data_IF_224546275896
#
_entry.id   IF_224546275896
#
_cell.length_a   1.000
_cell.length_b   1.000
_cell.length_c   1.000
_cell.angle_alpha   90.00
_cell.angle_beta   90.00
_cell.angle_gamma   90.00
#
_symmetry.space_group_name_H-M   'P 1'
#
loop_
_entity.id
_entity.type
_entity.pdbx_description
1 polymer ?
#
# COMPACT_ATOMS: atom_id res chain seq x y z
N UNK A 1 -9.26 14.18 11.77
CA UNK A 1 -10.81 14.15 11.85
C UNK A 1 -11.42 13.03 10.65
N UNK A 2 -12.38 12.17 11.19
CA UNK A 2 -12.59 11.26 9.91
C UNK A 2 -13.54 12.05 9.18
N UNK A 3 -13.37 11.27 7.91
CA UNK A 3 -14.36 11.89 6.76
C UNK A 3 -14.85 10.35 6.55
N UNK A 4 -15.93 10.40 6.29
CA UNK A 4 -17.33 9.42 5.99
C UNK A 4 -17.37 8.94 4.84
N UNK A 5 -16.79 9.78 4.00
CA UNK A 5 -16.15 9.72 2.18
C UNK A 5 -14.96 8.68 2.30
N UNK A 6 -14.08 8.60 3.39
CA UNK A 6 -12.94 8.20 2.81
C UNK A 6 -13.03 6.80 3.04
N UNK A 7 -12.55 6.01 2.06
CA UNK A 7 -12.11 4.44 2.53
C UNK A 7 -11.30 4.34 3.23
N UNK A 8 -10.34 4.98 3.80
CA UNK A 8 -8.91 4.53 4.83
C UNK A 8 -9.64 5.26 6.32
N UNK A 9 -10.41 6.35 5.95
CA UNK A 9 -10.52 6.34 7.82
C UNK A 9 -11.84 6.20 8.13
N UNK A 10 -12.84 5.38 7.05
CA UNK A 10 -14.19 4.48 7.36
C UNK A 10 -13.71 2.56 7.17
N UNK A 11 -12.75 2.39 6.31
CA UNK A 11 -12.32 0.73 6.71
C UNK A 11 -13.75 0.30 6.06
N UNK A 12 -13.34 -1.17 6.35
CA UNK A 12 -14.60 -1.75 5.91
C UNK A 12 -14.97 -1.86 4.49
N UNK A 13 -16.13 -1.67 4.03
CA UNK A 13 -16.86 -2.02 2.64
C UNK A 13 -16.11 -0.86 1.46
N UNK A 14 -15.87 0.32 1.83
CA UNK A 14 -14.77 1.16 1.22
C UNK A 14 -13.79 0.88 1.01
N UNK A 15 -13.05 0.50 1.66
CA UNK A 15 -11.69 0.16 1.05
C UNK A 15 -11.39 -1.65 1.04
N UNK A 16 -12.39 -1.92 1.11
CA UNK A 16 -12.61 -3.47 0.71
C UNK A 16 -12.73 -3.85 -1.23
N UNK A 17 -12.64 -2.52 -1.38
CA UNK A 17 -13.64 -2.34 -3.32
C UNK A 17 -11.89 -2.25 -3.56
N UNK A 18 -10.86 -2.12 -3.14
CA UNK A 18 -9.41 -1.83 -3.81
C UNK A 18 -8.31 -2.26 -2.87
N UNK A 19 -8.43 -2.55 -1.58
CA UNK A 19 -7.74 -3.11 -0.70
C UNK A 19 -8.06 -4.26 0.17
N UNK A 20 -7.26 -5.02 0.48
CA UNK A 20 -6.97 -6.76 1.56
C UNK A 20 -6.33 -6.06 2.58
N UNK A 21 -7.32 -5.92 3.85
CA UNK A 21 -6.39 -5.87 4.91
C UNK A 21 -5.38 -6.93 5.32
N UNK A 22 -3.73 -6.03 5.35
CA UNK A 22 -2.93 -6.73 6.23
C UNK A 22 -2.77 -6.61 7.71
N UNK A 23 -2.56 -5.61 8.19
CA UNK A 23 -2.47 -4.85 9.70
C UNK A 23 -2.09 -3.54 9.88
N UNK A 24 -2.48 -3.51 10.94
CA UNK A 24 -2.58 -1.79 11.57
C UNK A 24 -1.30 -2.00 12.10
N UNK A 25 -0.34 -0.81 11.80
CA UNK A 25 1.07 -0.34 11.90
C UNK A 25 0.99 1.07 12.79
N UNK A 26 2.42 1.33 13.26
CA UNK A 26 2.26 2.33 14.25
C UNK A 26 1.82 4.01 13.69
N UNK A 27 2.20 3.97 12.54
CA UNK A 27 1.82 4.75 11.49
C UNK A 27 0.63 5.25 10.73
N UNK A 28 0.16 4.19 10.81
CA UNK A 28 -0.87 3.45 9.78
C UNK A 28 -1.60 2.24 9.53
N UNK A 29 -2.08 1.99 8.61
CA UNK A 29 -2.86 0.71 8.19
C UNK A 29 -2.19 0.15 6.65
N UNK A 30 -1.80 -0.95 6.98
CA UNK A 30 -1.53 -1.57 5.87
C UNK A 30 -2.39 -2.44 5.02
N UNK A 31 -2.51 -2.33 3.63
CA UNK A 31 -3.61 -3.11 2.82
C UNK A 31 -2.88 -3.73 0.99
N UNK A 32 -2.84 -4.92 1.35
CA UNK A 32 -2.81 -5.48 -0.22
C UNK A 32 -3.78 -4.54 -0.85
N UNK A 33 -2.89 -4.18 -2.12
CA UNK A 33 -3.60 -3.86 -3.30
C UNK A 33 -4.33 -5.02 -4.09
N UNK A 34 -5.58 -5.18 -4.28
CA UNK A 34 -6.40 -5.98 -4.88
C UNK A 34 -6.15 -6.55 -6.29
N UNK A 35 -5.33 -5.63 -7.20
CA UNK A 35 -4.96 -5.68 -8.11
C UNK A 35 -3.59 -6.02 -8.16
N UNK A 36 -2.94 -7.11 -8.77
CA UNK A 36 -2.34 -7.97 -8.18
C UNK A 36 -1.24 -7.91 -9.49
N UNK A 37 -1.59 -7.52 -10.44
CA UNK A 37 -0.48 -7.66 -11.62
C UNK A 37 0.81 -7.57 -11.33
N UNK A 38 1.10 -6.30 -10.67
CA UNK A 38 2.32 -6.72 -9.84
C UNK A 38 2.01 -6.81 -8.44
N UNK A 39 2.72 -8.11 -8.43
CA UNK A 39 2.73 -9.32 -7.47
C UNK A 39 3.34 -8.73 -6.04
N UNK A 40 2.76 -8.81 -4.78
CA UNK A 40 3.26 -8.20 -3.86
C UNK A 40 2.87 -6.52 -3.65
N UNK A 41 2.19 -5.80 -4.60
CA UNK A 41 1.91 -4.43 -4.28
C UNK A 41 0.72 -4.34 -3.55
N UNK A 42 1.46 -3.40 -1.92
CA UNK A 42 0.54 -3.06 -0.79
C UNK A 42 0.45 -1.10 -0.78
N UNK A 43 -0.31 -0.97 -0.19
CA UNK A 43 -0.70 0.49 0.29
C UNK A 43 -0.41 0.72 2.08
N UNK A 44 0.19 1.41 2.46
CA UNK A 44 0.38 1.98 3.29
C UNK A 44 -0.33 3.29 3.71
N UNK A 45 -1.70 3.28 4.14
CA UNK A 45 -2.53 4.44 4.40
C UNK A 45 -1.93 5.26 6.24
N UNK A 46 -1.76 6.29 5.72
CA UNK A 46 -1.88 7.19 7.48
C UNK A 46 -2.72 7.24 8.23
N UNK A 47 -2.19 7.10 9.21
CA UNK A 47 -3.92 6.76 10.45
C UNK A 47 -4.62 8.04 10.32
N UNK A 48 -4.10 9.27 10.25
CA UNK A 48 -4.79 10.63 10.57
C UNK A 48 -5.38 11.09 8.95
N UNK A 49 -6.72 11.53 8.86
CA UNK A 49 -7.44 12.06 7.54
C UNK A 49 -6.48 13.30 7.51
N UNK A 50 -5.47 13.22 6.66
CA UNK A 50 -4.30 14.40 6.18
C UNK A 50 -4.17 14.25 4.83
N UNK A 51 -4.48 15.64 3.84
CA UNK A 51 -3.63 15.39 2.64
C UNK A 51 -2.88 15.00 1.90
N UNK A 52 -1.42 15.71 2.79
CA UNK A 52 -0.21 15.15 2.10
C UNK A 52 0.67 15.76 3.47
N UNK A 53 2.13 14.88 2.83
CA UNK A 53 3.07 14.90 4.05
C UNK A 53 3.37 16.46 4.47
N UNK A 54 3.06 17.36 3.94
CA UNK A 54 3.16 18.51 4.60
C UNK A 54 2.40 19.37 5.36
N UNK A 55 1.10 18.49 6.04
CA UNK A 55 -0.01 18.69 6.77
C UNK A 55 0.50 17.94 8.20
N UNK A 56 1.34 16.93 7.91
CA UNK A 56 2.14 16.37 9.33
C UNK A 56 3.80 16.91 9.25
N UNK A 57 3.96 16.40 11.41
CA UNK A 57 5.37 17.13 11.86
C UNK A 57 6.38 16.29 10.70
N UNK A 58 7.53 16.95 10.86
CA UNK A 58 8.73 16.38 10.03
C UNK A 58 8.98 14.99 11.15
N UNK A 59 8.65 14.52 12.40
CA UNK A 59 8.76 13.43 13.21
C UNK A 59 7.69 12.88 12.67
N UNK A 60 6.39 12.62 12.43
CA UNK A 60 5.17 12.20 12.23
C UNK A 60 5.71 11.78 10.75
N UNK A 61 6.41 12.10 9.83
CA UNK A 61 6.73 12.27 8.53
C UNK A 61 7.87 10.81 8.32
N UNK A 62 8.90 11.51 9.43
CA UNK A 62 9.97 10.82 9.20
C UNK A 62 9.45 9.34 10.01
N UNK A 63 8.56 9.16 11.06
CA UNK A 63 8.04 7.83 11.05
C UNK A 63 7.57 7.12 10.71
N UNK A 64 6.55 7.77 9.46
CA UNK A 64 5.51 7.27 8.14
C UNK A 64 6.56 6.60 7.25
N UNK A 65 7.75 7.40 6.39
CA UNK A 65 8.75 6.91 5.98
C UNK A 65 9.23 5.56 6.54
N UNK A 66 9.81 5.80 7.37
CA UNK A 66 10.40 4.54 8.34
C UNK A 66 9.61 3.30 8.15
N UNK A 67 8.24 3.15 8.51
CA UNK A 67 7.35 2.29 8.27
C UNK A 67 6.81 2.00 6.72
N UNK A 68 6.90 3.15 5.50
CA UNK A 68 7.27 2.40 4.46
C UNK A 68 8.70 1.64 4.26
N UNK A 69 9.49 2.16 4.60
CA UNK A 69 10.76 1.15 4.46
C UNK A 69 10.72 0.36 4.98
N UNK A 70 10.36 -0.07 5.90
CA UNK A 70 9.89 -1.51 6.75
C UNK A 70 9.05 -2.71 5.75
N UNK A 71 7.96 -2.04 5.31
CA UNK A 71 7.08 -2.69 4.90
C UNK A 71 7.90 -3.06 3.40
N UNK A 72 8.89 -2.42 2.33
CA UNK A 72 9.52 -2.50 1.46
C UNK A 72 10.56 -3.92 1.83
N UNK A 73 11.11 -3.67 3.05
CA UNK A 73 11.91 -4.72 3.39
C UNK A 73 11.05 -6.29 3.34
N UNK A 74 10.02 -6.02 4.23
CA UNK A 74 9.03 -7.36 3.87
C UNK A 74 8.83 -7.67 2.81
N UNK A 75 8.71 -6.92 1.50
CA UNK A 75 8.05 -6.89 0.26
C UNK A 75 9.11 -7.88 -0.36
N UNK A 76 10.57 -7.12 0.37
CA UNK A 76 11.49 -7.62 -0.78
C UNK A 76 11.75 -9.13 -0.15
N UNK A 77 11.70 -9.46 1.02
CA UNK A 77 11.99 -10.87 1.61
C UNK A 77 10.50 -12.37 1.41
N UNK A 78 9.41 -11.41 0.82
CA UNK A 78 8.93 -12.52 0.67
C UNK A 78 8.41 -12.60 -0.92
N UNK A 79 8.26 -11.57 -1.52
CA UNK A 79 8.25 -11.97 -3.25
C UNK A 79 9.58 -11.75 -3.69
N UNK A 80 10.84 -11.33 -3.52
CA UNK A 80 12.05 -10.54 -4.20
C UNK A 80 11.66 -10.35 -5.34
N UNK A 81 11.21 -8.78 -5.75
CA UNK A 81 11.58 -7.83 -6.46
C UNK A 81 12.69 -7.60 -6.48
N UNK A 82 13.07 -7.07 -8.23
CA UNK A 82 14.23 -6.18 -8.25
C UNK A 82 14.09 -5.03 -7.88
N UNK A 83 12.77 -4.54 -7.83
CA UNK A 83 12.87 -3.07 -7.73
C UNK A 83 11.39 -2.87 -6.94
N UNK A 84 11.62 -1.81 -5.53
CA UNK A 84 10.23 -1.45 -5.77
C UNK A 84 10.29 0.10 -5.99
N UNK A 85 8.88 0.65 -6.49
CA UNK A 85 8.58 1.71 -6.80
C UNK A 85 7.44 2.35 -5.78
N UNK A 86 7.75 3.54 -5.73
CA UNK A 86 6.69 4.37 -4.54
C UNK A 86 5.79 5.66 -5.40
N UNK A 87 4.84 5.34 -4.67
CA UNK A 87 3.47 6.68 -5.22
C UNK A 87 3.01 7.47 -4.45
N UNK A 88 3.10 8.52 -3.89
CA UNK A 88 1.98 9.10 -3.36
C UNK A 88 1.19 9.98 -3.88
N UNK A 89 0.09 9.71 -4.63
CA UNK A 89 -1.55 10.58 -5.00
C UNK A 89 -2.47 10.71 -4.09
N UNK A 90 -3.60 11.08 -4.16
CA UNK A 90 -4.42 11.83 -3.58
C UNK A 90 -6.01 12.50 -4.71
N UNK A 91 -5.59 12.90 -6.02
CA UNK A 91 -6.07 14.28 -5.88
C UNK A 91 -7.65 13.85 -6.09
N UNK A 92 -8.54 12.53 -5.81
CA UNK A 92 -9.22 12.19 -5.50
C UNK A 92 -9.93 12.04 -4.37
N UNK A 93 -8.79 11.68 -3.52
CA UNK A 93 -9.29 10.67 -2.39
C UNK A 93 -8.81 11.41 -0.89
N UNK A 94 -8.38 12.46 -1.07
CA UNK A 94 -7.63 13.45 -0.05
C UNK A 94 -7.53 12.79 1.14
N UNK A 95 -6.75 11.74 0.97
CA UNK A 95 -5.72 11.01 2.65
C UNK A 95 -4.71 10.31 2.05
N UNK A 96 -3.46 10.49 3.07
CA UNK A 96 -2.02 9.90 2.96
C UNK A 96 -2.31 8.97 2.71
N UNK A 97 -1.74 8.64 1.81
CA UNK A 97 -1.42 7.01 1.87
C UNK A 97 0.10 7.05 0.70
N UNK A 98 0.76 5.51 0.89
CA UNK A 98 1.77 5.37 -0.06
C UNK A 98 1.49 4.25 -0.48
N UNK A 99 1.88 4.15 -1.91
CA UNK A 99 1.57 3.02 -2.96
C UNK A 99 2.75 2.23 -2.54
N UNK A 100 3.16 0.76 -2.60
CA UNK A 100 4.66 0.36 -2.88
C UNK A 100 4.36 -0.91 -3.30
N UNK A 101 5.03 -0.63 -4.97
CA UNK A 101 4.72 -1.42 -6.11
C UNK A 101 6.09 -2.70 -6.68
N UNK A 102 5.71 -3.22 -6.18
CA UNK A 102 7.22 -4.46 -6.81
C UNK A 102 7.34 -4.54 -7.94
N UNK A 103 8.40 -4.34 -8.43
CA UNK A 103 9.00 -4.49 -9.99
C UNK A 103 9.94 -5.71 -10.11
N UNK A 104 9.96 -6.32 -11.34
CA UNK A 104 10.59 -6.81 -11.49
C UNK A 104 11.06 -7.34 -13.42
N UNK A 105 12.60 -7.51 -13.29
CA UNK A 105 13.33 -6.80 -14.42
C UNK A 105 12.62 -7.87 -15.37
N UNK A 106 12.19 -7.22 -17.03
CA UNK A 106 11.79 -7.94 -17.77
C UNK A 106 9.70 -7.72 -17.89
N UNK A 107 9.82 -7.21 -16.56
CA UNK A 107 8.17 -7.87 -16.30
C UNK A 107 7.54 -6.29 -17.06
N UNK A 108 6.28 -6.23 -17.49
CA UNK A 108 5.36 -5.10 -17.17
C UNK A 108 5.81 -3.97 -17.10
N UNK A 109 6.21 -2.57 -17.95
CA UNK A 109 6.39 -1.30 -17.27
C UNK A 109 8.10 -1.35 -16.40
N UNK A 110 8.93 -1.95 -16.53
CA UNK A 110 9.88 -2.01 -16.51
C UNK A 110 11.00 -0.74 -16.85
N UNK A 111 11.13 0.19 -16.83
CA UNK A 111 12.08 1.83 -16.67
C UNK A 111 10.82 2.74 -17.02
N UNK A 112 9.92 2.52 -16.75
CA UNK A 112 8.72 2.93 -16.68
C UNK A 112 7.58 3.68 -15.31
N UNK A 113 6.42 4.40 -15.14
CA UNK A 113 6.22 4.14 -14.04
C UNK A 113 5.00 2.98 -14.19
N UNK A 114 4.29 2.75 -12.98
CA UNK A 114 3.54 1.67 -12.94
C UNK A 114 2.24 2.25 -13.27
N UNK A 115 1.15 1.63 -13.78
CA UNK A 115 -0.22 1.99 -14.13
C UNK A 115 -0.62 2.06 -12.74
N UNK A 116 -1.65 2.93 -12.40
CA UNK A 116 -2.17 3.16 -11.04
C UNK A 116 -3.25 1.65 -10.70
N UNK A 117 -4.48 1.60 -12.16
CA UNK A 117 -5.46 0.44 -11.97
C UNK A 117 -5.17 -0.25 -13.34
N UNK A 118 -4.36 -1.53 -13.08
CA UNK A 118 -4.22 -2.02 -14.48
C UNK A 118 -5.39 -2.79 -15.00
N UNK A 119 -6.23 -3.26 -14.13
CA UNK A 119 -7.21 -4.12 -14.08
C UNK A 119 -7.45 -5.30 -14.81
N UNK A 120 -6.90 -6.49 -14.18
CA UNK A 120 -6.17 -7.38 -14.90
C UNK A 120 -5.97 -8.57 -14.04
N UNK A 121 -5.32 -8.36 -13.24
CA UNK A 121 -5.13 -9.81 -11.98
C UNK A 121 -5.82 -9.79 -10.37
N UNK A 122 -6.66 -10.16 -10.40
CA UNK A 122 -7.22 -10.51 -9.28
C UNK A 122 -7.26 -12.09 -8.10
N UNK A 123 -6.95 -11.88 -7.16
CA UNK A 123 -7.02 -13.20 -6.58
C UNK A 123 -7.87 -13.74 -5.84
N UNK A 124 -8.48 -14.81 -5.68
CA UNK A 124 -9.07 -14.92 -4.67
C UNK A 124 -9.11 -15.29 -3.11
N UNK A 125 -10.13 -14.90 -1.70
CA UNK A 125 -9.69 -14.34 -0.32
C UNK A 125 -9.00 -15.28 -0.18
N UNK A 126 -8.63 -16.58 -0.07
CA UNK A 126 -7.75 -17.31 0.55
C UNK A 126 -6.33 -17.11 -0.66
N UNK A 127 -5.87 -16.80 -1.84
CA UNK A 127 -5.06 -16.47 -1.80
C UNK A 127 -4.52 -15.08 -1.23
N UNK A 128 -5.14 -13.76 -1.48
CA UNK A 128 -5.12 -12.31 -0.68
C UNK A 128 -4.40 -13.07 0.95
N UNK A 129 -5.66 -13.72 1.60
CA UNK A 129 -5.12 -14.18 3.12
C UNK A 129 -3.49 -14.96 3.11
N UNK A 130 -3.19 -15.69 2.25
CA UNK A 130 -1.94 -16.27 2.07
C UNK A 130 -1.08 -15.16 2.37
N UNK A 131 -1.02 -14.61 1.15
CA UNK A 131 -0.27 -12.70 1.12
C UNK A 131 0.06 -12.29 2.34
N UNK A 132 -1.16 -11.87 2.65
CA UNK A 132 -1.55 -10.85 4.25
C UNK A 132 -0.46 -11.46 5.07
N UNK A 133 -0.47 -13.09 5.07
CA UNK A 133 -0.06 -13.90 6.11
C UNK A 133 1.67 -14.00 5.75
N UNK A 134 2.10 -14.08 4.81
CA UNK A 134 3.35 -13.98 4.81
C UNK A 134 4.17 -12.83 4.48
N UNK A 135 3.57 -11.61 4.53
CA UNK A 135 3.57 -10.02 4.71
C UNK A 135 3.94 -9.97 6.47
N UNK A 136 2.96 -10.37 7.15
CA UNK A 136 2.73 -9.92 8.50
C UNK A 136 3.93 -10.90 9.25
N UNK A 137 4.00 -11.88 8.59
CA UNK A 137 5.56 -12.71 9.25
C UNK A 137 7.13 -12.08 9.02
N UNK A 138 6.96 -11.28 7.96
CA UNK A 138 7.98 -10.89 7.47
C UNK A 138 8.38 -9.08 8.16
N UNK A 139 7.58 -9.04 8.68
CA UNK A 139 7.47 -7.36 9.39
C UNK A 139 7.88 -7.67 10.79
#
# INVERSE_FOLDING_TARGET
>A
MKDTNCAYCMKGDLVAKFGYPVCEMETGFLYLFKEQSKKGRVILAYKDHVSEMIDISDDERNAFFAEVSKVSKAIHKVFNPDKVNYGAYGDTGCHLHMHIVPKYNGGDEWGGTFTMNPDKVYLTDDEYEKMAEAIRAAL
#
